data_IF_089934273325
#
_entry.id   IF_089934273325
#
_cell.length_a   1.000
_cell.length_b   1.000
_cell.length_c   1.000
_cell.angle_alpha   90.00
_cell.angle_beta   90.00
_cell.angle_gamma   90.00
#
_symmetry.space_group_name_H-M   'P 1'
#
loop_
_entity.id
_entity.type
_entity.pdbx_description
1 polymer ?
#
# COMPACT_ATOMS: atom_id res chain seq x y z
N UNK A 1 12.48 -39.53 58.64
CA UNK A 1 11.71 -39.83 57.60
C UNK A 1 11.31 -38.45 57.48
N UNK A 2 11.89 -37.37 56.67
CA UNK A 2 11.46 -36.29 56.40
C UNK A 2 11.42 -36.35 54.31
N UNK A 3 10.35 -35.71 53.79
CA UNK A 3 9.94 -35.87 52.60
C UNK A 3 9.28 -34.35 52.49
N UNK A 4 9.80 -33.26 52.26
CA UNK A 4 9.10 -32.02 51.81
C UNK A 4 9.21 -32.04 50.09
N UNK A 5 7.83 -32.02 50.52
CA UNK A 5 7.15 -31.69 48.58
C UNK A 5 8.01 -30.21 48.33
N UNK A 6 8.63 -30.02 47.70
CA UNK A 6 9.33 -29.14 47.20
C UNK A 6 8.44 -28.89 45.71
N UNK A 7 7.17 -27.68 45.46
CA UNK A 7 6.74 -27.46 44.73
C UNK A 7 7.67 -26.71 43.85
N UNK A 8 8.08 -27.01 42.65
CA UNK A 8 8.47 -25.98 41.64
C UNK A 8 7.87 -25.33 40.71
N UNK A 9 7.42 -24.15 41.34
CA UNK A 9 6.75 -23.09 40.42
C UNK A 9 7.96 -22.39 39.37
N UNK A 10 8.04 -22.70 38.56
CA UNK A 10 8.67 -22.95 37.11
C UNK A 10 7.62 -21.65 36.50
N UNK A 11 8.22 -20.26 37.21
CA UNK A 11 8.10 -19.19 36.51
C UNK A 11 8.49 -19.50 34.76
N UNK A 12 7.77 -19.41 33.65
CA UNK A 12 8.11 -19.54 32.89
C UNK A 12 7.96 -18.04 32.27
N UNK A 13 9.20 -17.63 32.69
CA UNK A 13 9.09 -15.77 31.83
C UNK A 13 9.17 -16.59 30.14
N UNK A 14 8.51 -16.15 29.63
CA UNK A 14 8.30 -16.00 28.32
C UNK A 14 9.14 -14.47 27.87
N UNK A 15 10.61 -15.00 27.68
CA UNK A 15 11.25 -13.70 27.36
C UNK A 15 10.44 -13.40 26.04
N UNK A 16 9.85 -12.55 25.46
CA UNK A 16 9.18 -11.65 24.86
C UNK A 16 10.61 -10.59 24.18
N UNK A 17 11.09 -11.37 23.37
CA UNK A 17 12.24 -10.85 22.28
C UNK A 17 11.05 -9.96 21.45
N UNK A 18 10.62 -8.79 22.09
CA UNK A 18 10.19 -7.64 21.22
C UNK A 18 11.64 -7.15 20.27
N UNK A 19 11.72 -7.89 19.22
CA UNK A 19 12.80 -7.88 18.14
C UNK A 19 12.54 -5.79 17.57
N UNK A 20 13.69 -4.93 18.13
CA UNK A 20 12.97 -3.70 17.87
C UNK A 20 13.64 -3.32 16.55
N UNK A 21 12.73 -2.63 15.43
CA UNK A 21 13.41 -2.01 14.32
C UNK A 21 14.92 -1.34 14.62
N UNK A 22 15.73 -1.74 13.71
CA UNK A 22 17.01 -1.02 13.56
C UNK A 22 16.42 0.36 12.40
N UNK A 23 16.58 1.55 12.56
CA UNK A 23 15.85 2.63 11.98
C UNK A 23 17.08 3.36 11.97
N UNK A 24 17.18 4.38 10.54
CA UNK A 24 18.14 5.51 10.31
C UNK A 24 17.32 6.59 10.04
N UNK A 25 17.32 7.62 10.91
CA UNK A 25 16.74 8.71 10.33
C UNK A 25 17.01 9.57 8.64
N UNK A 26 16.17 9.63 7.51
CA UNK A 26 16.57 10.45 6.57
C UNK A 26 15.94 11.64 6.69
N UNK A 27 17.06 12.54 6.19
CA UNK A 27 16.48 14.20 6.10
C UNK A 27 15.32 14.30 5.02
N UNK A 28 14.35 14.36 5.37
CA UNK A 28 12.97 15.34 4.59
C UNK A 28 11.24 15.24 5.40
N UNK A 29 10.68 15.64 4.69
CA UNK A 29 9.33 16.35 5.23
C UNK A 29 8.01 15.78 4.59
N UNK A 30 7.72 14.33 4.47
CA UNK A 30 6.21 13.67 3.94
C UNK A 30 5.17 13.31 4.68
N UNK A 31 4.05 13.64 3.63
CA UNK A 31 2.90 12.82 4.35
C UNK A 31 2.51 11.49 3.85
N UNK A 32 3.09 11.08 2.43
CA UNK A 32 3.10 9.52 1.97
C UNK A 32 4.42 9.64 1.91
N UNK A 33 4.37 8.03 1.75
CA UNK A 33 5.45 7.35 1.11
C UNK A 33 5.35 6.45 -0.05
N UNK A 34 5.95 5.72 -0.95
CA UNK A 34 6.01 4.89 -1.36
C UNK A 34 6.76 4.00 -1.97
N UNK A 35 7.39 3.13 -2.11
CA UNK A 35 8.58 2.19 -2.43
C UNK A 35 8.54 0.50 -3.36
N UNK A 36 8.77 0.88 -4.34
CA UNK A 36 8.56 -0.41 -5.10
C UNK A 36 9.91 -0.36 -6.74
N UNK A 37 9.93 -1.23 -7.01
CA UNK A 37 10.88 -1.43 -7.99
C UNK A 37 12.39 -1.10 -7.78
N UNK A 38 12.86 -0.93 -6.59
CA UNK A 38 13.78 -0.15 -6.29
C UNK A 38 13.84 1.03 -6.15
N UNK A 39 12.68 1.68 -6.46
CA UNK A 39 12.51 3.16 -6.03
C UNK A 39 11.67 3.55 -5.34
N UNK A 40 11.89 4.93 -4.48
CA UNK A 40 11.20 5.44 -2.99
C UNK A 40 10.95 7.02 -3.84
N UNK A 41 9.62 7.05 -3.44
CA UNK A 41 8.80 8.40 -4.24
C UNK A 41 7.85 8.85 -2.70
N UNK A 42 7.41 9.82 -3.06
CA UNK A 42 6.47 10.20 -1.63
C UNK A 42 6.30 12.07 -2.15
N UNK A 43 4.87 12.27 -1.17
CA UNK A 43 4.91 13.76 -1.31
C UNK A 43 4.37 14.51 0.17
N UNK A 44 4.68 15.59 0.17
CA UNK A 44 4.42 16.41 1.11
C UNK A 44 3.26 17.18 1.67
N UNK A 45 3.04 17.87 2.55
CA UNK A 45 1.45 18.93 3.02
C UNK A 45 1.08 19.60 1.69
N UNK A 46 2.42 20.00 1.23
CA UNK A 46 2.38 21.01 0.04
C UNK A 46 1.79 20.42 -1.09
N UNK A 47 1.59 18.74 -1.06
CA UNK A 47 1.75 18.24 -2.91
C UNK A 47 2.31 18.10 -3.62
N UNK A 48 3.74 18.81 -2.97
CA UNK A 48 4.98 18.51 -3.62
C UNK A 48 5.42 17.13 -3.65
N UNK A 49 5.60 16.45 -4.94
CA UNK A 49 6.30 15.59 -4.97
C UNK A 49 7.43 15.06 -4.88
N UNK A 50 8.57 13.96 -4.62
CA UNK A 50 9.93 13.42 -3.90
C UNK A 50 9.92 12.41 -4.79
N UNK A 51 11.56 12.09 -5.77
CA UNK A 51 11.80 10.96 -6.01
C UNK A 51 13.15 11.13 -4.94
N UNK A 52 13.30 9.34 -4.56
CA UNK A 52 14.38 9.35 -3.51
C UNK A 52 15.85 9.09 -4.78
N UNK A 53 16.85 10.19 -4.97
CA UNK A 53 17.59 9.64 -5.92
C UNK A 53 18.91 10.35 -4.85
N UNK A 54 19.86 9.07 -5.17
CA UNK A 54 21.33 9.08 -4.20
C UNK A 54 20.98 9.58 -2.67
N UNK A 55 19.89 8.78 -2.15
CA UNK A 55 19.60 9.43 -0.61
C UNK A 55 18.56 10.58 -0.34
N UNK A 56 18.79 11.34 -1.31
CA UNK A 56 18.28 12.75 -1.44
C UNK A 56 16.90 12.42 -2.31
N UNK A 57 15.66 13.29 -1.64
CA UNK A 57 14.10 13.56 -1.97
C UNK A 57 14.28 14.79 -2.69
N UNK A 58 14.30 14.43 -4.31
CA UNK A 58 14.52 15.46 -5.35
C UNK A 58 12.94 16.00 -5.52
N UNK A 59 12.31 17.31 -5.36
CA UNK A 59 11.40 17.88 -5.92
C UNK A 59 11.16 17.40 -7.46
N UNK A 60 9.75 16.63 -7.95
CA UNK A 60 9.17 16.75 -9.12
C UNK A 60 8.72 18.33 -9.62
N UNK A 61 8.26 19.36 -10.81
CA UNK A 61 7.94 20.39 -10.86
C UNK A 61 6.08 19.96 -10.94
N UNK A 62 5.46 19.67 -10.17
CA UNK A 62 4.12 19.06 -10.50
C UNK A 62 3.48 19.39 -9.00
N UNK A 63 1.61 19.33 -8.92
CA UNK A 63 1.24 19.05 -7.73
C UNK A 63 0.70 17.47 -7.73
N UNK A 64 0.66 16.68 -6.90
CA UNK A 64 -0.01 16.00 -6.09
C UNK A 64 0.10 15.03 -5.04
N UNK A 65 -0.83 14.37 -4.63
CA UNK A 65 -1.47 14.35 -3.00
C UNK A 65 -1.34 12.89 -2.56
N UNK A 66 -0.93 12.05 -3.82
CA UNK A 66 -0.33 10.79 -3.50
C UNK A 66 0.18 10.77 -4.49
N UNK A 67 1.39 9.42 -4.52
CA UNK A 67 2.14 9.28 -5.60
C UNK A 67 2.82 7.95 -5.25
N UNK A 68 2.77 7.06 -5.95
CA UNK A 68 3.08 5.54 -5.97
C UNK A 68 4.10 5.28 -6.90
N UNK A 69 4.74 3.83 -6.96
CA UNK A 69 5.54 3.93 -8.17
C UNK A 69 5.82 1.93 -7.17
N UNK A 70 6.00 1.19 -8.32
CA UNK A 70 5.89 -0.30 -8.43
C UNK A 70 6.16 -0.62 -9.67
N UNK A 71 6.02 -1.73 -10.33
CA UNK A 71 6.06 -2.70 -11.46
C UNK A 71 4.97 -2.19 -12.69
N UNK A 72 3.39 -1.21 -12.18
CA UNK A 72 2.82 -0.68 -12.94
C UNK A 72 3.33 0.58 -13.75
N UNK A 73 4.80 0.74 -13.05
CA UNK A 73 5.11 2.39 -13.20
C UNK A 73 4.68 3.00 -12.28
N UNK A 74 4.89 4.30 -12.66
CA UNK A 74 5.05 5.83 -11.38
C UNK A 74 3.53 6.47 -11.63
N UNK A 75 2.94 6.40 -10.60
CA UNK A 75 1.31 6.65 -10.78
C UNK A 75 1.02 7.43 -9.81
N UNK A 76 0.71 8.71 -9.88
CA UNK A 76 -0.11 9.79 -9.34
C UNK A 76 -1.26 10.66 -8.71
N UNK A 77 -2.05 10.99 -8.40
CA UNK A 77 -3.31 11.78 -8.32
C UNK A 77 -2.94 12.96 -7.57
N UNK A 78 -3.93 14.02 -8.18
CA UNK A 78 -3.76 15.53 -7.71
C UNK A 78 -4.30 15.79 -6.71
N UNK A 79 -5.04 16.74 -6.35
CA UNK A 79 -6.20 17.41 -5.11
C UNK A 79 -7.39 17.25 -5.48
N UNK A 80 -7.63 17.68 -7.20
CA UNK A 80 -8.75 17.57 -7.92
C UNK A 80 -9.12 15.70 -8.97
N UNK A 81 -8.29 15.42 -7.96
CA UNK A 81 -8.49 13.86 -8.02
C UNK A 81 -8.40 13.26 -9.61
N UNK A 82 -7.62 14.03 -10.77
CA UNK A 82 -7.02 13.53 -11.82
C UNK A 82 -5.65 12.97 -11.60
N UNK A 83 -5.53 11.58 -12.62
CA UNK A 83 -4.35 10.77 -12.28
C UNK A 83 -3.36 11.24 -13.52
N UNK A 84 -2.35 11.04 -12.71
CA UNK A 84 -1.16 11.29 -13.93
C UNK A 84 0.00 10.34 -13.70
N UNK A 85 0.38 9.53 -15.08
CA UNK A 85 1.64 8.36 -15.25
C UNK A 85 2.84 9.04 -15.98
N UNK A 86 3.63 8.93 -15.37
CA UNK A 86 5.28 8.85 -15.70
C UNK A 86 5.34 8.00 -17.22
N UNK A 87 5.48 8.90 -18.47
CA UNK A 87 6.02 8.15 -19.80
C UNK A 87 7.07 9.18 -20.55
N UNK A 88 7.80 8.61 -21.05
CA UNK A 88 8.35 9.10 -21.82
C UNK A 88 9.16 10.35 -21.52
N UNK A 89 9.46 10.13 -20.41
CA UNK A 89 10.25 11.33 -19.33
C UNK A 89 9.51 12.27 -18.73
N UNK A 90 8.08 12.15 -18.84
CA UNK A 90 7.29 13.61 -18.03
C UNK A 90 5.99 12.88 -17.56
N UNK A 91 5.23 13.69 -16.81
CA UNK A 91 4.14 13.24 -16.22
C UNK A 91 3.25 13.69 -17.44
N UNK A 92 2.54 12.92 -17.59
CA UNK A 92 0.75 12.89 -18.55
C UNK A 92 -0.11 12.64 -17.28
N UNK A 93 -1.34 13.72 -18.08
CA UNK A 93 -2.89 13.17 -17.23
C UNK A 93 -3.27 11.81 -17.96
N UNK A 94 -3.57 10.62 -17.19
CA UNK A 94 -4.04 9.30 -17.18
C UNK A 94 -5.71 9.59 -17.20
N UNK A 95 -6.86 9.22 -18.35
CA UNK A 95 -7.82 9.12 -17.61
C UNK A 95 -8.86 8.30 -16.69
N UNK A 96 -9.08 9.26 -15.80
CA UNK A 96 -9.93 8.55 -14.75
C UNK A 96 -10.03 9.77 -13.34
N UNK A 97 -10.48 9.21 -12.41
CA UNK A 97 -10.68 9.87 -10.98
C UNK A 97 -10.19 9.37 -9.93
N UNK A 98 -9.56 9.36 -9.30
CA UNK A 98 -9.08 8.17 -8.40
C UNK A 98 -8.62 9.55 -6.81
N UNK A 99 -8.80 9.10 -5.97
CA UNK A 99 -8.37 9.83 -4.64
C UNK A 99 -7.05 9.41 -4.34
N UNK A 100 -6.84 8.38 -4.32
CA UNK A 100 -5.38 6.85 -4.34
C UNK A 100 -5.30 6.56 -5.39
N UNK A 101 -4.04 6.19 -5.56
CA UNK A 101 -3.77 5.20 -7.36
C UNK A 101 -2.55 4.50 -6.12
N UNK A 102 -1.86 2.73 -6.53
CA UNK A 102 -1.10 2.23 -6.31
C UNK A 102 -0.85 1.23 -7.80
N UNK A 103 0.44 1.23 -8.02
CA UNK A 103 1.18 0.80 -9.12
C UNK A 103 2.48 -0.55 -8.43
N UNK A 104 1.85 -1.09 -7.71
CA UNK A 104 2.95 -2.03 -6.50
C UNK A 104 2.57 -3.89 -7.27
N UNK A 105 1.32 -3.74 -8.25
CA UNK A 105 0.55 -4.68 -8.63
C UNK A 105 1.79 -5.58 -10.03
N UNK A 106 1.21 -6.86 -10.42
CA UNK A 106 2.51 -7.25 -11.56
C UNK A 106 1.43 -6.57 -12.73
N UNK A 107 2.31 -5.40 -13.35
CA UNK A 107 1.67 -4.49 -14.10
C UNK A 107 0.05 -3.74 -14.07
N UNK A 108 -0.77 -4.04 -13.25
CA UNK A 108 -2.16 -3.38 -12.98
C UNK A 108 -1.82 -2.46 -12.06
N UNK A 109 -2.95 -1.02 -12.76
CA UNK A 109 -3.01 -0.15 -11.68
C UNK A 109 -4.15 -0.07 -10.98
N UNK A 110 -4.09 0.32 -9.74
CA UNK A 110 -5.21 -0.15 -8.55
C UNK A 110 -5.94 1.08 -7.78
N UNK A 111 -6.49 1.57 -7.43
CA UNK A 111 -6.93 2.88 -6.89
C UNK A 111 -8.29 2.69 -6.41
N UNK A 112 -9.08 3.70 -6.15
CA UNK A 112 -10.00 4.19 -4.86
C UNK A 112 -10.40 5.61 -5.44
N UNK A 113 -11.60 6.09 -5.58
CA UNK A 113 -12.22 7.50 -6.03
C UNK A 113 -12.26 7.95 -4.81
N UNK A 114 -13.25 9.22 -4.56
CA UNK A 114 -13.72 9.88 -3.95
C UNK A 114 -15.03 9.22 -3.30
N UNK A 115 -15.76 8.58 -3.64
CA UNK A 115 -16.49 7.47 -3.23
C UNK A 115 -16.65 6.69 -2.18
N UNK A 116 -15.04 6.04 -2.64
CA UNK A 116 -14.92 4.65 -2.22
C UNK A 116 -15.11 3.88 -3.00
N UNK A 117 -15.74 4.05 -4.41
CA UNK A 117 -15.03 3.36 -5.59
C UNK A 117 -13.98 2.06 -5.37
N UNK A 118 -14.31 0.90 -6.15
CA UNK A 118 -12.71 0.95 -6.20
C UNK A 118 -12.42 0.27 -7.76
N UNK A 119 -11.30 0.53 -8.15
CA UNK A 119 -11.39 0.60 -9.96
C UNK A 119 -9.61 -0.32 -9.66
N UNK A 120 -9.36 -0.74 -11.27
CA UNK A 120 -8.22 -1.97 -11.39
C UNK A 120 -8.47 -1.46 -12.68
N UNK A 121 -6.96 -1.90 -13.65
CA UNK A 121 -6.62 -1.68 -14.83
C UNK A 121 -5.79 -2.85 -14.98
N UNK A 122 -5.98 -3.07 -16.31
CA UNK A 122 -5.38 -4.85 -16.57
C UNK A 122 -3.96 -4.24 -16.96
N UNK A 123 -3.09 -5.07 -17.20
CA UNK A 123 -1.76 -4.93 -18.23
C UNK A 123 -1.78 -4.44 -19.38
N UNK A 124 -2.86 -4.73 -19.76
CA UNK A 124 -2.82 -5.05 -21.30
C UNK A 124 -3.25 -3.19 -21.83
N UNK A 125 -4.23 -2.75 -21.02
CA UNK A 125 -4.75 -1.70 -21.24
C UNK A 125 -3.89 -0.48 -20.51
N UNK A 126 -2.82 -0.89 -19.40
CA UNK A 126 -1.82 0.14 -18.09
C UNK A 126 -0.67 0.36 -19.50
N UNK A 127 -0.42 -0.53 -20.81
CA UNK A 127 1.12 -0.49 -21.66
C UNK A 127 0.42 0.02 -22.82
N UNK A 128 -0.87 -0.14 -23.15
CA UNK A 128 -1.72 0.59 -24.48
C UNK A 128 -1.44 2.07 -24.40
N UNK A 129 -0.87 3.05 -24.26
CA UNK A 129 -0.85 4.67 -24.51
C UNK A 129 -0.33 5.16 -25.91
N UNK A 130 -0.86 5.95 -26.08
CA UNK A 130 -1.77 6.64 -26.08
C UNK A 130 -3.31 5.71 -25.92
N UNK A 131 -4.23 5.88 -25.67
CA UNK A 131 -5.44 4.78 -25.64
C UNK A 131 -6.76 6.03 -25.89
N UNK A 132 -7.72 6.04 -26.90
CA UNK A 132 -9.08 6.74 -26.96
C UNK A 132 -9.63 6.52 -25.87
N UNK A 133 -10.06 5.30 -24.88
CA UNK A 133 -10.86 4.62 -24.24
C UNK A 133 -9.78 4.12 -23.10
N UNK A 134 -9.98 4.29 -21.45
CA UNK A 134 -9.56 3.05 -20.84
C UNK A 134 -10.20 2.28 -19.84
N UNK A 135 -10.03 0.99 -20.42
CA UNK A 135 -11.31 0.38 -19.75
C UNK A 135 -10.84 -0.11 -18.19
N UNK A 136 -11.03 1.05 -17.29
CA UNK A 136 -11.57 0.39 -16.20
C UNK A 136 -12.14 -0.48 -15.49
N UNK A 137 -11.64 -1.29 -14.33
CA UNK A 137 -12.22 -1.90 -14.43
C UNK A 137 -12.77 -2.28 -12.55
N UNK A 138 -14.39 -1.63 -12.36
CA UNK A 138 -15.14 -1.37 -11.38
C UNK A 138 -15.04 -2.58 -10.13
N UNK A 139 -14.70 -2.71 -9.13
CA UNK A 139 -14.64 -3.82 -8.02
C UNK A 139 -15.49 -3.58 -6.78
N UNK A 140 -16.77 -4.44 -7.25
CA UNK A 140 -17.84 -4.41 -6.34
C UNK A 140 -17.18 -4.06 -4.77
N UNK A 141 -17.81 -3.21 -4.12
CA UNK A 141 -17.27 -2.94 -2.53
C UNK A 141 -17.01 -1.48 -2.58
N UNK A 142 -16.17 -1.10 -1.15
CA UNK A 142 -16.23 0.34 -0.60
C UNK A 142 -14.99 0.06 0.13
N UNK A 143 -13.94 0.89 0.00
CA UNK A 143 -12.48 1.35 0.49
C UNK A 143 -11.71 2.68 0.83
N UNK A 144 -11.51 2.99 1.40
CA UNK A 144 -10.53 4.20 1.56
C UNK A 144 -9.53 4.28 1.01
N UNK A 145 -8.99 3.37 0.74
CA UNK A 145 -7.15 2.82 0.46
C UNK A 145 -7.04 1.50 -0.34
N UNK A 146 -6.34 1.71 -1.12
CA UNK A 146 -6.55 0.17 -1.94
C UNK A 146 -4.77 -0.30 -2.49
N UNK A 147 -3.98 -1.30 -2.30
CA UNK A 147 -2.29 -1.69 -2.69
C UNK A 147 -2.63 -3.23 -3.36
N UNK A 148 -1.51 -2.84 -3.89
CA UNK A 148 -1.98 -4.28 -4.94
C UNK A 148 -0.14 -5.08 -5.00
N UNK A 149 0.46 -6.23 -5.02
CA UNK A 149 1.29 -6.87 -5.04
C UNK A 149 1.07 -8.09 -5.98
N UNK A 150 2.23 -8.81 -5.84
CA UNK A 150 2.13 -9.71 -6.84
C UNK A 150 0.87 -10.55 -7.52
N UNK A 151 0.39 -11.27 -6.15
CA UNK A 151 -0.69 -11.89 -6.37
C UNK A 151 -2.31 -11.51 -5.68
N UNK A 152 -2.56 -10.98 -4.75
CA UNK A 152 -3.38 -9.98 -3.85
C UNK A 152 -3.38 -8.70 -3.95
N UNK A 153 -4.55 -8.05 -3.93
CA UNK A 153 -4.21 -6.67 -3.37
C UNK A 153 -5.47 -6.79 -1.91
N UNK A 154 -4.65 -5.71 -1.06
CA UNK A 154 -4.86 -5.29 0.46
C UNK A 154 -5.88 -4.02 -0.13
N UNK A 155 -6.97 -3.82 0.96
CA UNK A 155 -7.11 -2.28 0.92
C UNK A 155 -8.31 -2.48 2.63
N UNK A 156 -8.22 -0.79 3.01
CA UNK A 156 -9.03 -0.62 4.13
C UNK A 156 -10.51 0.15 4.01
N UNK A 157 -11.35 0.16 4.41
CA UNK A 157 -12.28 1.10 4.48
C UNK A 157 -12.84 1.79 5.34
N UNK A 158 -13.59 3.09 4.86
CA UNK A 158 -13.86 3.99 6.03
C UNK A 158 -13.96 3.84 7.47
N UNK A 159 -13.89 2.63 7.70
CA UNK A 159 -14.34 1.65 9.50
C UNK A 159 -12.91 1.66 9.38
N UNK A 160 -11.87 1.34 8.76
CA UNK A 160 -10.56 0.97 8.66
C UNK A 160 -10.87 -0.53 9.06
N UNK A 161 -11.68 -1.03 8.28
CA UNK A 161 -11.34 -2.62 8.41
C UNK A 161 -10.66 -2.82 7.85
N UNK A 162 -10.36 -3.80 7.32
CA UNK A 162 -8.94 -4.68 6.83
C UNK A 162 -9.42 -5.52 6.05
N UNK A 163 -9.60 -5.29 4.08
CA UNK A 163 -9.58 -6.45 2.91
C UNK A 163 -8.87 -6.85 2.17
N UNK A 164 -8.65 -8.45 1.46
CA UNK A 164 -7.69 -8.79 1.19
C UNK A 164 -8.81 -9.11 -0.10
N UNK A 165 -8.06 -9.02 -1.44
CA UNK A 165 -8.74 -9.47 -2.90
C UNK A 165 -7.49 -10.82 -3.23
N UNK A 166 -7.94 -12.09 -3.59
CA UNK A 166 -7.15 -12.53 -4.54
C UNK A 166 -7.44 -13.14 -5.46
N UNK A 167 -6.80 -13.90 -5.82
CA UNK A 167 -6.28 -14.49 -7.25
C UNK A 167 -6.22 -13.42 -8.63
N UNK A 168 -5.62 -12.44 -7.97
CA UNK A 168 -5.48 -11.14 -8.58
C UNK A 168 -4.21 -11.55 -10.04
N UNK A 169 -4.11 -11.60 -10.79
CA UNK A 169 -3.52 -10.86 -12.00
C UNK A 169 -3.31 -10.00 -13.35
N UNK A 170 -2.37 -9.98 -13.54
CA UNK A 170 -1.83 -9.01 -14.71
C UNK A 170 -2.92 -8.94 -15.76
N UNK A 171 -4.08 -9.83 -16.18
CA UNK A 171 -4.85 -9.74 -17.41
C UNK A 171 -6.09 -9.95 -16.16
N UNK A 172 -6.35 -10.08 -15.11
CA UNK A 172 -7.37 -10.15 -13.95
C UNK A 172 -7.19 -9.31 -12.75
N UNK A 173 -6.89 -8.30 -13.11
CA UNK A 173 -7.19 -6.78 -12.08
C UNK A 173 -8.14 -6.99 -10.63
N UNK A 174 -9.19 -7.80 -11.04
CA UNK A 174 -10.57 -7.89 -10.29
C UNK A 174 -10.56 -9.31 -9.27
N UNK A 175 -9.10 -9.69 -9.84
CA UNK A 175 -9.04 -11.47 -9.24
C UNK A 175 -10.27 -11.93 -9.19
N UNK A 176 -10.15 -12.07 -7.93
CA UNK A 176 -11.44 -13.88 -7.55
C UNK A 176 -12.68 -12.59 -7.26
N UNK A 177 -13.25 -11.18 -7.03
CA UNK A 177 -14.33 -10.16 -7.09
C UNK A 177 -15.06 -10.44 -6.40
N UNK A 178 -14.28 -10.97 -4.95
CA UNK A 178 -14.75 -11.33 -3.73
C UNK A 178 -14.09 -10.97 -2.59
N UNK A 179 -14.08 -9.54 -1.86
CA UNK A 179 -13.48 -9.25 -0.56
C UNK A 179 -13.46 -10.15 0.27
N UNK A 180 -12.32 -10.60 1.04
CA UNK A 180 -12.29 -11.44 2.21
C UNK A 180 -12.16 -10.60 3.32
N UNK A 181 -12.88 -10.24 4.41
CA UNK A 181 -12.44 -9.27 5.75
C UNK A 181 -11.39 -9.87 6.21
N UNK A 182 -10.47 -9.36 6.63
CA UNK A 182 -9.28 -9.39 7.54
C UNK A 182 -9.35 -8.97 9.25
N UNK A 183 -9.60 -9.64 10.37
CA UNK A 183 -9.46 -9.27 11.28
C UNK A 183 -8.34 -8.09 11.75
N UNK A 184 -8.80 -6.97 12.43
CA UNK A 184 -8.15 -5.65 12.34
C UNK A 184 -8.46 -4.49 11.78
N UNK A 185 -7.92 -3.01 12.51
CA UNK A 185 -8.49 -2.21 12.09
C UNK A 185 -6.90 -1.55 11.61
N UNK A 186 -7.30 -0.89 10.89
CA UNK A 186 -5.94 -0.30 9.85
C UNK A 186 -6.37 1.07 9.27
N UNK A 187 -5.05 2.17 9.01
CA UNK A 187 -5.97 3.33 8.36
C UNK A 187 -5.29 3.61 7.06
N UNK A 188 -4.48 3.24 6.14
CA UNK A 188 -3.76 2.32 5.17
C UNK A 188 -3.16 1.03 5.38
N UNK A 189 -2.80 0.37 3.98
CA UNK A 189 -2.17 -0.77 3.81
C UNK A 189 -1.36 -1.06 2.70
N UNK A 190 -0.14 -1.18 2.99
CA UNK A 190 0.59 -1.43 0.96
C UNK A 190 0.70 -3.44 1.03
N UNK A 191 0.72 -3.40 -0.02
CA UNK A 191 1.72 -4.44 -0.33
C UNK A 191 2.93 -4.24 -0.99
N UNK A 192 3.85 -4.92 -0.45
CA UNK A 192 5.59 -5.00 -1.47
C UNK A 192 5.70 -6.03 -2.38
N UNK A 193 6.73 -5.85 -3.57
CA UNK A 193 6.83 -6.89 -4.24
C UNK A 193 7.45 -8.28 -4.44
N UNK A 194 7.38 -8.03 -2.75
CA UNK A 194 7.77 -9.27 -2.40
C UNK A 194 6.77 -10.15 -1.68
N UNK A 195 5.37 -9.98 -2.11
CA UNK A 195 4.19 -10.31 -1.07
C UNK A 195 4.21 -9.65 0.39
N UNK A 196 5.25 -8.96 1.05
CA UNK A 196 4.86 -8.52 2.48
C UNK A 196 4.16 -7.60 2.57
N UNK A 197 3.23 -7.22 3.74
CA UNK A 197 2.08 -6.26 3.63
C UNK A 197 2.26 -5.99 4.97
N UNK A 198 2.39 -4.40 5.16
CA UNK A 198 2.64 -3.60 6.46
C UNK A 198 1.22 -2.88 5.88
N UNK A 199 0.78 -2.05 7.37
CA UNK A 199 -0.03 -1.16 7.38
C UNK A 199 0.11 -0.35 8.96
N UNK A 200 -0.25 0.71 8.75
CA UNK A 200 -0.63 1.79 10.08
C UNK A 200 -1.83 2.00 10.13
N UNK A 201 -2.44 2.01 11.64
CA UNK A 201 -3.79 2.50 12.46
C UNK A 201 -3.61 3.62 12.64
N UNK A 202 -5.12 3.94 13.17
CA UNK A 202 -5.17 5.43 13.58
C UNK A 202 -4.30 6.00 14.98
N UNK A 203 -3.96 4.79 15.37
CA UNK A 203 -3.16 5.06 16.59
C UNK A 203 -1.44 5.00 15.95
N UNK A 204 -1.64 5.32 15.13
CA UNK A 204 0.21 5.10 13.77
C UNK A 204 0.60 4.15 14.87
N UNK A 205 0.53 2.83 14.84
CA UNK A 205 0.48 1.36 15.46
C UNK A 205 1.27 0.64 13.93
N UNK A 206 2.42 0.40 14.00
CA UNK A 206 3.04 0.12 13.07
C UNK A 206 2.60 -1.42 12.57
N UNK A 207 2.03 -2.38 11.77
CA UNK A 207 1.65 -3.77 11.70
C UNK A 207 2.86 -4.54 10.78
N UNK A 208 2.45 -5.51 10.64
CA UNK A 208 2.71 -6.75 9.45
C UNK A 208 2.11 -7.59 9.27
N UNK A 209 2.07 -8.50 8.43
CA UNK A 209 0.90 -9.25 8.03
C UNK A 209 2.23 -10.84 8.59
N UNK A 210 1.15 -11.50 9.06
CA UNK A 210 2.25 -13.10 9.05
C UNK A 210 1.58 -13.92 8.25
N UNK A 211 2.58 -14.87 8.13
CA UNK A 211 1.87 -16.32 7.40
C UNK A 211 0.60 -17.21 7.57
N UNK A 212 0.01 -15.99 8.09
CA UNK A 212 -1.99 -16.76 7.97
C UNK A 212 -2.75 -15.51 8.06
N UNK A 213 -2.48 -14.36 7.40
CA UNK A 213 -2.75 -13.14 7.31
C UNK A 213 -3.39 -12.32 8.62
N UNK A 214 -2.82 -12.70 9.95
CA UNK A 214 -2.42 -11.86 10.78
C UNK A 214 -1.74 -10.86 11.09
N UNK A 215 -2.14 -10.08 11.21
CA UNK A 215 -1.37 -8.66 11.61
C UNK A 215 -0.99 -8.88 13.03
N UNK A 216 0.71 -8.36 12.98
CA UNK A 216 1.79 -8.38 13.95
C UNK A 216 1.62 -6.62 14.65
N UNK A 217 1.83 -6.47 15.73
CA UNK A 217 2.26 -4.91 16.08
C UNK A 217 4.20 -5.21 15.86
N UNK A 218 4.84 -4.18 15.12
CA UNK A 218 5.94 -4.22 15.08
C UNK A 218 6.51 -2.96 15.38
N UNK A 219 6.42 -1.49 15.79
CA UNK A 219 6.07 -0.20 15.85
C UNK A 219 5.10 0.31 17.08
N UNK A 220 5.12 0.76 17.78
CA UNK A 220 4.18 1.53 18.77
C UNK A 220 4.79 3.21 18.47
N UNK A 221 4.17 4.22 18.38
CA UNK A 221 4.38 5.41 18.98
C UNK A 221 5.46 5.62 20.38
#
# INVERSE_FOLDING_TARGET
MKIYQSVLLLFSCQFLHTLALDCTVMSGNLKQIDAGMGSVVGVNNLNEPFVLINNVFIKINMSLKHFSVGPAGWLGVNSANYIFKFQSGSFIQFPGLLKQVDAGGDQIIAGVNMNDDIFCLNMDANDKWPSSTIPWVHIPGKLKYYSCGPYSCWGVNSNDQIFILRDVSNNACSGSGNFLNIGGLLSMIEVATDGSVFGVNYQVSLFQSGSMGKFQVKAQP
#
